data_IF_315315169297
#
_entry.id   IF_315315169297
#
_cell.length_a   1.000
_cell.length_b   1.000
_cell.length_c   1.000
_cell.angle_alpha   90.00
_cell.angle_beta   90.00
_cell.angle_gamma   90.00
#
_symmetry.space_group_name_H-M   'P 1'
#
loop_
_entity.id
_entity.type
_entity.pdbx_description
1 polymer ?
#
# COMPACT_ATOMS: atom_id res chain seq x y z
N UNK A 1 3.32 -15.92 -10.88
CA UNK A 1 2.80 -14.85 -11.75
C UNK A 1 2.18 -13.93 -11.13
N UNK A 2 3.10 -12.64 -11.16
CA UNK A 2 3.18 -11.65 -10.91
C UNK A 2 1.52 -10.92 -9.99
N UNK A 3 1.22 -10.83 -8.76
CA UNK A 3 -0.37 -10.58 -8.47
C UNK A 3 -0.73 -9.80 -8.95
N UNK A 4 -2.24 -9.93 -9.22
CA UNK A 4 -3.09 -8.83 -9.41
C UNK A 4 -3.08 -7.42 -8.45
N UNK A 5 -3.20 -6.15 -9.02
CA UNK A 5 -3.07 -5.04 -7.87
C UNK A 5 -4.46 -5.48 -6.84
N UNK A 6 -5.18 -5.91 -6.92
CA UNK A 6 -6.59 -6.36 -5.77
C UNK A 6 -5.73 -7.60 -4.87
N UNK A 7 -5.16 -8.39 -5.36
CA UNK A 7 -4.32 -9.46 -4.76
C UNK A 7 -3.38 -9.06 -3.67
N UNK A 8 -2.98 -7.88 -3.78
CA UNK A 8 -1.48 -7.30 -3.38
C UNK A 8 -2.38 -6.06 -2.17
N UNK A 9 -3.47 -5.59 -2.89
CA UNK A 9 -4.14 -4.19 -1.57
C UNK A 9 -4.71 -5.18 -0.82
N UNK A 10 -5.47 -6.64 -1.04
CA UNK A 10 -5.91 -7.20 0.39
C UNK A 10 -5.09 -7.85 1.16
N UNK A 11 -3.43 -8.15 0.81
CA UNK A 11 -2.77 -8.97 1.53
C UNK A 11 -2.06 -7.54 2.60
N UNK A 12 -1.80 -6.42 1.92
CA UNK A 12 -1.24 -5.18 2.58
C UNK A 12 -2.49 -4.82 3.62
N UNK A 13 -3.66 -4.94 3.58
CA UNK A 13 -4.53 -4.21 4.11
C UNK A 13 -4.64 -5.31 5.37
N UNK A 14 -4.50 -6.27 5.10
CA UNK A 14 -4.79 -7.35 6.15
C UNK A 14 -3.57 -7.38 6.93
N UNK A 15 -2.29 -7.37 6.62
CA UNK A 15 -0.81 -7.01 7.55
C UNK A 15 -1.18 -5.95 7.92
N UNK A 16 -1.84 -4.73 7.40
CA UNK A 16 -1.85 -3.61 8.40
C UNK A 16 -2.61 -3.84 9.73
N UNK A 17 -4.04 -4.71 9.10
CA UNK A 17 -4.97 -4.81 10.41
C UNK A 17 -4.17 -5.96 11.52
N UNK A 18 -3.56 -7.08 10.86
CA UNK A 18 -2.69 -7.83 11.92
C UNK A 18 -2.19 -7.11 12.48
N UNK A 19 -1.26 -6.03 12.56
CA UNK A 19 -0.30 -5.37 13.32
C UNK A 19 -1.07 -4.37 14.15
N UNK A 20 -2.08 -4.20 14.00
CA UNK A 20 -2.87 -2.87 15.16
C UNK A 20 -2.42 -1.37 14.60
N UNK A 21 -1.56 -1.71 13.30
CA UNK A 21 -0.99 0.18 12.75
C UNK A 21 -1.91 0.82 12.22
N UNK A 22 -1.97 2.04 12.06
CA UNK A 22 -2.75 2.83 11.14
C UNK A 22 -1.89 3.19 10.10
N UNK A 23 -0.63 2.77 9.90
CA UNK A 23 0.61 2.68 8.31
C UNK A 23 1.38 1.86 8.41
N UNK A 24 2.04 1.89 7.05
CA UNK A 24 2.70 0.76 7.00
C UNK A 24 3.94 1.72 6.58
N UNK A 25 5.21 1.41 6.32
CA UNK A 25 6.42 1.79 5.09
C UNK A 25 7.30 0.36 4.76
N UNK A 26 7.02 0.50 3.49
CA UNK A 26 7.68 -0.75 2.51
C UNK A 26 9.16 -0.04 2.26
N UNK A 27 10.38 -0.71 2.13
CA UNK A 27 11.51 -0.57 1.66
C UNK A 27 11.00 -1.21 -0.20
N UNK A 28 11.60 -0.65 -0.97
CA UNK A 28 11.41 -0.49 -2.30
C UNK A 28 11.44 -2.35 -2.58
N UNK A 29 12.92 -2.83 -2.11
CA UNK A 29 13.26 -4.25 -2.55
C UNK A 29 11.90 -4.96 -2.10
N UNK A 30 11.32 -4.94 -0.38
CA UNK A 30 10.34 -5.83 -0.17
C UNK A 30 8.77 -5.69 -0.73
N UNK A 31 9.32 -4.36 -1.82
CA UNK A 31 7.62 -4.29 -2.33
C UNK A 31 8.02 -4.81 -3.66
N UNK A 32 9.31 -5.04 -4.38
CA UNK A 32 9.18 -5.84 -5.65
C UNK A 32 9.00 -7.36 -4.97
N UNK A 33 9.48 -7.68 -4.01
CA UNK A 33 9.46 -9.30 -2.87
C UNK A 33 7.86 -9.47 -3.04
N UNK A 34 7.05 -8.08 -2.35
CA UNK A 34 5.28 -8.77 -1.85
C UNK A 34 4.73 -8.98 -3.21
N UNK A 35 5.24 -7.50 -4.18
CA UNK A 35 3.76 -7.74 -5.81
C UNK A 35 4.52 -9.24 -6.83
N UNK A 36 5.97 -9.86 -6.33
CA UNK A 36 6.11 -10.72 -7.35
C UNK A 36 6.55 -10.19 -8.71
N UNK A 37 7.04 -9.35 -8.95
CA UNK A 37 7.46 -8.50 -9.61
C UNK A 37 9.33 -8.23 -10.26
N UNK A 38 9.85 -7.97 -11.11
CA UNK A 38 11.08 -7.75 -11.53
C UNK A 38 11.20 -5.94 -11.75
N UNK A 39 9.93 -5.57 -12.52
CA UNK A 39 9.99 -3.81 -12.70
C UNK A 39 8.53 -4.04 -12.19
N UNK A 40 8.27 -2.37 -11.08
CA UNK A 40 6.80 -1.64 -11.46
C UNK A 40 6.58 -0.77 -12.26
N UNK A 41 5.74 -1.24 -13.38
CA UNK A 41 5.39 -0.11 -14.09
C UNK A 41 4.25 0.55 -13.75
N UNK A 42 4.02 2.15 -14.42
CA UNK A 42 2.94 3.39 -13.81
C UNK A 42 1.36 2.43 -13.69
N UNK A 43 1.13 2.13 -14.83
CA UNK A 43 0.14 1.18 -14.65
C UNK A 43 -0.53 0.49 -13.56
N UNK A 44 0.23 -0.62 -13.20
CA UNK A 44 0.39 -1.25 -12.02
C UNK A 44 0.12 -0.73 -10.63
N UNK A 45 0.66 0.66 -10.51
CA UNK A 45 0.79 1.38 -9.75
C UNK A 45 -0.24 2.05 -9.60
N UNK A 46 -0.99 3.10 -9.87
CA UNK A 46 -2.34 3.37 -10.57
C UNK A 46 -3.30 2.39 -10.18
N UNK A 47 -3.30 1.43 -10.68
CA UNK A 47 -4.24 0.36 -10.49
C UNK A 47 -4.22 -0.80 -8.85
N UNK A 48 -3.26 -0.42 -8.39
CA UNK A 48 -2.78 -0.54 -6.92
C UNK A 48 -3.62 0.20 -6.12
N UNK A 49 -3.19 1.89 -6.33
CA UNK A 49 -3.44 3.12 -5.58
C UNK A 49 -5.16 2.79 -5.52
N UNK A 50 -6.05 2.78 -7.01
CA UNK A 50 -7.32 2.67 -7.33
C UNK A 50 -7.70 1.63 -5.98
N UNK A 51 -7.31 -0.13 -6.20
CA UNK A 51 -7.48 -1.21 -5.47
C UNK A 51 -7.61 -1.26 -3.69
N UNK A 52 -6.45 -0.30 -3.33
CA UNK A 52 -6.36 0.68 -1.97
C UNK A 52 -7.37 1.51 -1.41
N UNK A 53 -7.72 2.17 -2.01
CA UNK A 53 -8.55 3.57 -2.21
C UNK A 53 -9.96 2.97 -2.17
N UNK A 54 -10.37 1.84 -2.86
CA UNK A 54 -11.45 1.32 -2.50
C UNK A 54 -12.30 0.53 -0.86
N UNK A 55 -10.95 0.43 -0.18
CA UNK A 55 -10.72 -0.23 0.92
C UNK A 55 -10.29 1.20 2.18
N UNK A 56 -10.58 2.38 1.87
CA UNK A 56 -9.81 3.66 2.85
C UNK A 56 -8.37 3.21 3.27
N UNK A 57 -7.55 3.01 2.03
CA UNK A 57 -6.29 3.17 2.06
C UNK A 57 -5.88 4.11 1.10
N UNK A 58 -4.49 4.86 1.48
CA UNK A 58 -3.67 5.62 0.60
C UNK A 58 -2.44 5.03 0.15
N UNK A 59 -1.97 5.12 -0.55
CA UNK A 59 -0.77 4.86 -0.91
C UNK A 59 0.53 6.15 -1.53
N UNK A 60 0.94 6.48 -1.29
CA UNK A 60 2.32 7.33 -1.38
C UNK A 60 3.99 6.85 -1.78
N UNK A 61 4.55 6.51 -2.98
CA UNK A 61 5.39 6.51 -3.46
C UNK A 61 6.66 7.42 -3.07
N UNK A 62 7.36 6.92 -2.33
CA UNK A 62 8.64 7.96 -1.79
C UNK A 62 10.04 7.38 -2.88
N UNK A 63 10.86 8.14 -2.42
CA UNK A 63 12.32 7.57 -3.12
C UNK A 63 12.69 6.23 -2.57
N UNK A 64 12.98 6.20 -1.32
CA UNK A 64 13.59 5.27 -0.24
C UNK A 64 12.68 4.28 0.06
N UNK A 65 11.01 4.50 0.01
CA UNK A 65 9.89 3.97 0.58
C UNK A 65 8.96 4.03 -0.09
N UNK A 66 7.42 2.83 0.32
CA UNK A 66 6.29 3.37 -0.33
C UNK A 66 5.54 3.26 1.41
N UNK A 67 4.82 4.70 1.42
CA UNK A 67 3.97 4.52 2.98
C UNK A 67 2.87 3.78 2.42
N UNK A 68 1.68 3.33 2.87
CA UNK A 68 0.60 2.79 3.07
C UNK A 68 -0.31 2.96 3.73
N UNK A 69 -1.52 4.14 4.14
CA UNK A 69 -1.94 4.32 5.10
C UNK A 69 -3.16 4.35 5.05
N UNK A 70 -4.23 4.22 6.60
CA UNK A 70 -5.94 4.50 6.34
C UNK A 70 -6.16 5.93 6.41
N UNK A 71 -6.78 5.85 5.12
CA UNK A 71 -7.46 7.36 4.79
C UNK A 71 -8.58 7.49 5.82
N UNK A 72 -7.99 7.80 7.04
CA UNK A 72 -9.05 8.23 8.06
C UNK A 72 -8.08 9.41 9.24
N UNK A 73 -9.56 9.87 9.61
CA UNK A 73 -8.57 11.28 10.61
C UNK A 73 -8.46 10.43 11.99
N UNK A 74 -7.51 9.53 11.84
CA UNK A 74 -7.18 9.20 13.24
C UNK A 74 -6.70 9.66 14.19
N UNK A 75 -5.58 11.16 13.92
CA UNK A 75 -4.91 11.80 14.66
C UNK A 75 -5.51 13.40 14.00
N UNK A 76 -6.58 14.00 14.12
CA UNK A 76 -6.83 14.92 13.81
C UNK A 76 -5.89 16.40 14.49
N UNK A 77 -5.61 17.43 13.71
CA UNK A 77 -5.27 18.13 14.17
C UNK A 77 -6.03 18.99 15.50
N UNK A 78 -5.67 19.29 16.55
CA UNK A 78 -6.52 19.62 17.33
C UNK A 78 -6.35 21.52 17.48
N UNK A 79 -7.72 22.22 17.41
CA UNK A 79 -7.71 23.58 17.26
C UNK A 79 -6.73 23.84 18.76
#
# INVERSE_FOLDING_TARGET
>A
MAKSAAAISEKITDMIRKQGNDYVTIAWNKFYDLTERDRIKDAFMTSLKKELKKRSFLMVAGSSVIIIAKDFNSHPIKD
#
